data_IF_340840741464
#
_entry.id   IF_340840741464
#
_cell.length_a   1.000
_cell.length_b   1.000
_cell.length_c   1.000
_cell.angle_alpha   90.00
_cell.angle_beta   90.00
_cell.angle_gamma   90.00
#
_symmetry.space_group_name_H-M   'P 1'
#
loop_
_entity.id
_entity.type
_entity.pdbx_description
1 polymer ?
#
# COMPACT_ATOMS: atom_id res chain seq x y z
N UNK A 1 -6.38 0.17 6.20
CA UNK A 1 -7.87 0.80 6.36
C UNK A 1 -9.36 0.30 4.59
N UNK A 2 -8.48 0.48 3.53
CA UNK A 2 -8.84 -0.20 2.46
C UNK A 2 -9.45 -1.67 2.56
N UNK A 3 -9.04 -2.33 2.80
CA UNK A 3 -9.34 -3.99 2.51
C UNK A 3 -9.85 -4.02 3.48
N UNK A 4 -10.01 -3.83 5.12
CA UNK A 4 -11.26 -3.72 6.26
C UNK A 4 -12.51 -3.01 5.21
N UNK A 5 -13.02 -1.85 4.76
CA UNK A 5 -13.48 -1.32 4.18
C UNK A 5 -14.55 -2.31 3.18
N UNK A 6 -13.24 -2.77 2.19
CA UNK A 6 -13.96 -3.84 1.25
C UNK A 6 -14.68 -5.01 1.81
N UNK A 7 -13.92 -5.52 2.86
CA UNK A 7 -14.55 -6.98 3.41
C UNK A 7 -15.44 -6.81 3.98
N UNK A 8 -16.21 -5.68 4.37
CA UNK A 8 -17.36 -5.06 4.91
C UNK A 8 -18.50 -4.80 4.19
N UNK A 9 -18.22 -4.89 2.64
CA UNK A 9 -18.87 -4.46 1.75
C UNK A 9 -19.09 -3.17 1.22
N UNK A 10 -18.07 -2.35 2.05
CA UNK A 10 -18.05 -0.71 1.66
C UNK A 10 -17.86 -0.53 0.24
N UNK A 11 -17.82 0.65 -0.29
CA UNK A 11 -17.68 0.83 -1.86
C UNK A 11 -16.32 1.89 -1.14
N UNK A 12 -15.08 1.34 -1.31
CA UNK A 12 -13.57 1.82 -1.53
C UNK A 12 -12.68 1.88 -2.76
N UNK A 13 -11.89 2.92 -2.67
CA UNK A 13 -10.83 2.70 -3.39
C UNK A 13 -9.43 3.07 -2.72
N UNK A 14 -8.96 2.71 -3.24
CA UNK A 14 -7.17 2.76 -3.25
C UNK A 14 -6.56 3.63 -3.74
N UNK A 15 -6.01 5.03 -3.12
CA UNK A 15 -5.24 6.06 -3.71
C UNK A 15 -3.99 5.88 -2.76
N UNK A 16 -3.14 6.00 -3.65
CA UNK A 16 -1.62 5.93 -3.33
C UNK A 16 -0.54 5.02 -4.34
N UNK A 17 0.85 5.25 -3.88
CA UNK A 17 1.49 5.32 -4.63
C UNK A 17 2.19 3.39 -4.73
N UNK A 18 2.75 2.59 -5.22
CA UNK A 18 3.24 1.51 -5.30
C UNK A 18 4.28 1.45 -5.87
N UNK A 19 5.08 0.25 -6.23
CA UNK A 19 6.16 -0.31 -6.72
C UNK A 19 5.56 -1.14 -7.97
N UNK A 20 6.35 -1.40 -8.68
CA UNK A 20 6.30 -2.93 -10.22
C UNK A 20 5.73 -3.95 -9.22
N UNK A 21 6.13 -3.98 -8.03
CA UNK A 21 5.89 -5.38 -7.12
C UNK A 21 4.54 -5.19 -6.36
N UNK A 22 3.81 -4.83 -6.46
CA UNK A 22 2.49 -4.58 -6.29
C UNK A 22 1.43 -5.33 -6.94
N UNK A 23 1.98 -6.09 -8.04
CA UNK A 23 0.88 -6.35 -9.03
C UNK A 23 -0.32 -7.70 -8.22
N UNK A 24 0.70 -8.66 -7.18
CA UNK A 24 0.18 -9.40 -6.35
C UNK A 24 -0.64 -8.99 -5.93
N UNK A 25 -0.33 -7.64 -5.12
CA UNK A 25 -1.47 -7.11 -3.95
C UNK A 25 -2.56 -6.44 -4.44
N UNK A 26 -2.23 -6.01 -5.86
CA UNK A 26 -3.12 -5.74 -6.30
C UNK A 26 -4.78 -6.49 -6.41
N UNK A 27 -4.60 -7.78 -6.94
CA UNK A 27 -5.22 -9.12 -6.96
C UNK A 27 -5.90 -9.29 -6.22
N UNK A 28 -4.80 -9.26 -4.84
CA UNK A 28 -5.39 -9.73 -3.63
C UNK A 28 -6.98 -8.45 -3.28
N UNK A 29 -6.18 -7.29 -3.04
CA UNK A 29 -7.11 -6.00 -2.87
C UNK A 29 -8.71 -6.23 -3.78
N UNK A 30 -8.15 -6.32 -5.04
CA UNK A 30 -9.61 -6.29 -6.03
C UNK A 30 -10.21 -7.29 -5.73
N UNK A 31 -9.78 -9.02 -5.03
CA UNK A 31 -10.11 -9.73 -4.82
C UNK A 31 -11.46 -9.39 -3.49
N UNK A 32 -11.22 -8.74 -3.01
CA UNK A 32 -11.64 -8.68 -1.34
C UNK A 32 -12.77 -6.90 -2.21
N UNK A 33 -12.67 -6.70 -3.03
CA UNK A 33 -13.98 -5.46 -3.38
C UNK A 33 -13.37 -4.10 -2.89
N UNK A 34 -11.54 -3.99 -3.15
CA UNK A 34 -11.17 -2.22 -3.14
C UNK A 34 -10.93 -2.43 -4.25
N UNK A 35 -11.31 -1.14 -4.90
CA UNK A 35 -10.93 -0.49 -6.30
C UNK A 35 -9.26 -0.09 -6.55
N UNK A 36 -8.60 -0.42 -7.16
CA UNK A 36 -7.27 0.26 -7.34
C UNK A 36 -6.70 0.85 -8.29
N UNK A 37 -7.59 1.60 -8.96
CA UNK A 37 -7.22 1.65 -10.05
C UNK A 37 -6.60 3.39 -10.03
N UNK A 38 -7.06 3.74 -8.99
CA UNK A 38 -6.48 5.11 -8.82
C UNK A 38 -5.07 5.11 -7.63
N UNK A 39 -4.10 3.79 -7.95
CA UNK A 39 -2.51 3.53 -7.43
C UNK A 39 -1.65 3.98 -8.46
N UNK A 40 -0.95 4.69 -8.16
CA UNK A 40 -0.04 4.81 -8.96
C UNK A 40 1.11 4.14 -9.26
N UNK A 41 1.73 3.50 -10.36
CA UNK A 41 2.68 2.43 -10.14
C UNK A 41 4.32 3.41 -10.62
N UNK A 42 5.49 3.05 -9.43
CA UNK A 42 6.34 3.67 -9.83
C UNK A 42 7.36 2.85 -10.85
N UNK A 43 7.84 3.59 -11.75
CA UNK A 43 8.92 2.13 -12.97
C UNK A 43 10.11 2.34 -12.20
N UNK A 44 10.85 2.63 -11.48
CA UNK A 44 12.04 2.75 -10.83
C UNK A 44 12.12 2.69 -9.25
N UNK A 45 11.46 2.77 -8.38
CA UNK A 45 11.03 2.58 -6.86
C UNK A 45 9.95 1.31 -6.62
N UNK A 46 10.68 0.42 -6.07
CA UNK A 46 9.89 -0.74 -5.38
C UNK A 46 9.04 -0.26 -3.90
N UNK A 47 8.10 -0.90 -3.81
CA UNK A 47 6.80 -0.41 -2.89
C UNK A 47 7.76 0.06 -1.41
N UNK A 48 6.69 0.76 -0.61
CA UNK A 48 7.53 0.96 0.72
C UNK A 48 7.62 0.27 1.94
N UNK A 49 8.41 -0.07 2.24
CA UNK A 49 8.13 -1.52 3.00
C UNK A 49 8.41 -0.69 4.56
N UNK A 50 8.26 -1.43 5.47
CA UNK A 50 7.93 -0.65 6.89
C UNK A 50 8.53 -1.60 7.75
N UNK A 51 9.91 -2.20 8.16
CA UNK A 51 10.11 -3.56 8.99
C UNK A 51 10.16 -3.35 10.41
N UNK A 52 9.47 -3.93 11.61
CA UNK A 52 9.64 -3.30 12.44
C UNK A 52 9.54 -4.84 13.01
N UNK A 53 10.28 -4.47 14.46
CA UNK A 53 10.67 -5.51 15.66
C UNK A 53 10.01 -5.04 16.67
N UNK A 54 9.10 -5.52 17.15
CA UNK A 54 8.01 -5.32 18.52
C UNK A 54 8.69 -6.38 19.47
N UNK A 55 8.68 -5.91 20.76
CA UNK A 55 8.82 -6.95 22.07
C UNK A 55 7.57 -7.51 22.44
N UNK A 56 8.11 -7.96 23.99
CA UNK A 56 6.29 -8.14 24.79
C UNK A 56 6.42 -7.29 25.19
N UNK A 57 6.29 -6.15 25.30
CA UNK A 57 5.88 -5.10 26.48
C UNK A 57 5.33 -4.08 24.89
N UNK A 58 5.34 -4.53 23.65
CA UNK A 58 4.70 -3.99 22.85
C UNK A 58 5.67 -2.95 22.15
N UNK A 59 6.86 -2.34 22.85
CA UNK A 59 7.81 -1.17 21.91
C UNK A 59 8.28 -1.70 20.41
N UNK A 60 8.02 -0.48 19.52
CA UNK A 60 8.59 -1.02 18.54
C UNK A 60 9.60 -0.05 17.73
N UNK A 61 10.94 -1.09 17.46
CA UNK A 61 11.89 -0.10 17.07
C UNK A 61 11.86 -0.53 15.24
N UNK A 62 11.44 0.73 14.62
CA UNK A 62 11.12 0.38 13.12
C UNK A 62 11.40 1.12 12.53
N UNK A 63 12.37 0.66 11.06
CA UNK A 63 12.99 0.99 9.90
C UNK A 63 12.12 1.31 8.82
N UNK A 64 12.08 2.28 8.18
CA UNK A 64 10.85 3.23 6.87
C UNK A 64 11.42 2.90 5.43
N UNK A 65 11.34 2.36 4.59
CA UNK A 65 11.67 2.89 3.05
C UNK A 65 10.74 3.32 2.65
N UNK A 66 10.44 4.53 2.34
CA UNK A 66 9.60 5.40 1.71
C UNK A 66 8.94 4.72 0.04
N UNK A 67 9.98 4.22 -0.42
CA UNK A 67 9.70 3.85 -1.83
C UNK A 67 8.71 4.98 -2.89
N UNK A 68 7.84 4.83 -3.61
CA UNK A 68 7.46 5.73 -4.74
C UNK A 68 6.37 7.06 -3.57
N UNK A 69 6.05 6.31 -2.41
CA UNK A 69 5.69 7.62 -1.48
C UNK A 69 6.18 8.50 -1.02
N UNK A 70 7.55 9.05 -1.08
CA UNK A 70 7.97 9.98 -0.75
C UNK A 70 7.81 10.89 -2.53
N UNK A 71 7.66 10.42 -3.02
CA UNK A 71 7.17 11.23 -4.60
C UNK A 71 6.06 11.84 -5.02
N UNK A 72 6.15 13.13 -5.08
CA UNK A 72 4.66 13.68 -5.65
C UNK A 72 4.00 12.84 -6.57
N UNK A 73 2.52 12.75 -6.73
CA UNK A 73 1.98 12.28 -7.43
C UNK A 73 2.00 13.23 -8.87
N UNK A 74 2.59 13.37 -10.04
CA UNK A 74 2.72 13.87 -11.18
C UNK A 74 1.42 13.77 -11.72
N UNK A 75 0.30 14.82 -11.55
CA UNK A 75 -0.97 15.00 -12.45
C UNK A 75 -0.48 15.12 -13.47
N UNK A 76 -0.98 14.20 -14.86
CA UNK A 76 -1.17 14.32 -16.06
C UNK A 76 -2.02 15.41 -16.41
#
# INVERSE_FOLDING_TARGET
MAYAIGVLGGDVALIGAAGADFADYRDWLEAHGVNCDHVLISTTAHTARFVCTTDLEMAQIASFYPGPCRRRARSR
#
